data_IF_183597471310
#
_entry.id   IF_183597471310
#
_cell.length_a   1.000
_cell.length_b   1.000
_cell.length_c   1.000
_cell.angle_alpha   90.00
_cell.angle_beta   90.00
_cell.angle_gamma   90.00
#
_symmetry.space_group_name_H-M   'P 1'
#
loop_
_entity.id
_entity.type
_entity.pdbx_description
1 polymer ?
#
# COMPACT_ATOMS: atom_id res chain seq x y z
N UNK A 1 -44.52 -28.04 19.13
CA UNK A 1 -43.15 -28.12 18.94
C UNK A 1 -42.43 -27.21 19.54
N UNK A 2 -41.93 -26.91 20.80
CA UNK A 2 -41.25 -26.14 21.94
C UNK A 2 -40.24 -25.27 20.49
N UNK A 3 -40.07 -24.34 20.18
CA UNK A 3 -38.88 -23.25 19.65
C UNK A 3 -37.82 -23.71 20.02
N UNK A 4 -36.62 -23.97 19.14
CA UNK A 4 -35.28 -23.49 19.95
C UNK A 4 -34.69 -22.80 19.47
N UNK A 5 -35.25 -21.34 19.17
CA UNK A 5 -34.80 -20.45 18.55
C UNK A 5 -33.62 -19.52 19.91
N UNK A 6 -34.49 -19.46 21.12
CA UNK A 6 -33.60 -18.55 21.75
C UNK A 6 -32.29 -19.25 22.76
N UNK A 7 -32.17 -20.69 22.54
CA UNK A 7 -31.08 -21.40 23.14
C UNK A 7 -30.41 -21.59 21.60
N UNK A 8 -30.82 -21.62 20.49
CA UNK A 8 -29.36 -21.53 19.30
C UNK A 8 -28.56 -20.03 18.98
N UNK A 9 -29.33 -18.98 19.72
CA UNK A 9 -29.36 -18.03 19.65
C UNK A 9 -28.29 -17.33 20.15
N UNK A 10 -28.20 -18.43 22.24
CA UNK A 10 -27.54 -18.01 23.22
C UNK A 10 -26.61 -18.90 22.93
N UNK A 11 -26.36 -19.56 21.86
CA UNK A 11 -24.52 -20.62 21.57
C UNK A 11 -23.82 -20.01 20.86
N UNK A 12 -24.98 -19.12 19.52
CA UNK A 12 -24.47 -18.60 18.77
C UNK A 12 -23.46 -17.00 19.64
N UNK A 13 -23.90 -16.79 20.26
CA UNK A 13 -23.61 -15.34 21.17
C UNK A 13 -22.62 -16.21 21.92
N UNK A 14 -22.34 -16.82 22.70
CA UNK A 14 -20.98 -17.45 23.29
C UNK A 14 -19.83 -18.23 22.19
N UNK A 15 -20.33 -19.00 21.08
CA UNK A 15 -19.39 -19.11 20.06
C UNK A 15 -18.27 -18.05 19.34
N UNK A 16 -18.91 -16.96 19.18
CA UNK A 16 -18.26 -15.74 18.57
C UNK A 16 -18.21 -16.36 16.90
N UNK A 17 -17.77 -15.44 15.87
CA UNK A 17 -18.13 -15.52 14.46
C UNK A 17 -18.11 -17.26 14.33
N UNK A 18 -18.45 -18.17 13.65
CA UNK A 18 -18.48 -19.56 13.51
C UNK A 18 -17.73 -19.32 12.06
N UNK A 19 -16.35 -19.00 12.04
CA UNK A 19 -15.42 -18.87 10.56
C UNK A 19 -15.65 -20.57 9.97
N UNK A 20 -15.70 -20.04 8.43
CA UNK A 20 -15.62 -20.85 7.53
C UNK A 20 -14.31 -21.42 7.43
N UNK A 21 -14.20 -23.56 6.84
CA UNK A 21 -12.85 -23.36 6.53
C UNK A 21 -11.54 -22.47 6.20
N UNK A 22 -11.70 -21.82 5.28
CA UNK A 22 -10.79 -20.93 4.75
C UNK A 22 -10.31 -20.06 5.48
N UNK A 23 -11.24 -19.12 6.29
CA UNK A 23 -10.96 -18.32 7.48
C UNK A 23 -10.39 -18.99 8.52
N UNK A 24 -10.94 -20.12 9.00
CA UNK A 24 -9.70 -21.38 10.11
C UNK A 24 -8.38 -21.39 9.41
N UNK A 25 -8.24 -21.70 8.09
CA UNK A 25 -7.17 -21.86 7.94
C UNK A 25 -6.15 -20.74 7.52
N UNK A 26 -7.04 -19.65 7.42
CA UNK A 26 -6.23 -18.46 7.18
C UNK A 26 -6.26 -17.85 8.88
N UNK A 27 -6.58 -17.71 9.67
CA UNK A 27 -6.86 -17.47 10.83
C UNK A 27 -5.49 -18.48 11.43
N UNK A 28 -4.73 -19.53 11.48
CA UNK A 28 -4.58 -20.60 11.83
C UNK A 28 -2.76 -20.11 11.24
N UNK A 29 -2.49 -19.78 10.13
CA UNK A 29 -1.41 -18.98 9.09
C UNK A 29 -1.10 -17.37 10.03
N UNK A 30 -2.35 -16.63 10.26
CA UNK A 30 -2.16 -15.75 11.02
C UNK A 30 -1.78 -16.15 12.44
N UNK A 31 -2.09 -16.69 13.23
CA UNK A 31 -1.24 -16.77 14.30
C UNK A 31 0.11 -17.61 14.49
N UNK A 32 0.20 -18.15 13.37
CA UNK A 32 1.66 -18.93 12.93
C UNK A 32 2.47 -17.83 13.01
N UNK A 33 2.18 -16.67 12.62
CA UNK A 33 3.27 -15.49 11.55
C UNK A 33 2.97 -14.52 12.34
N UNK A 34 2.13 -14.33 13.78
CA UNK A 34 2.49 -13.51 14.74
C UNK A 34 3.29 -14.38 15.92
N UNK A 35 3.20 -15.78 15.83
CA UNK A 35 3.72 -16.61 16.63
C UNK A 35 5.08 -15.75 16.39
N UNK A 36 5.78 -16.46 15.43
CA UNK A 36 6.68 -16.19 14.31
C UNK A 36 7.53 -14.89 14.60
N UNK A 37 6.45 -13.44 14.24
CA UNK A 37 7.31 -12.66 14.56
C UNK A 37 7.45 -11.77 16.07
N UNK A 38 6.47 -12.62 16.91
CA UNK A 38 6.86 -12.21 18.75
C UNK A 38 8.21 -13.12 18.70
N UNK A 39 8.88 -13.81 18.27
CA UNK A 39 9.86 -14.47 18.39
C UNK A 39 11.01 -13.88 17.81
N UNK A 40 10.77 -13.39 16.97
CA UNK A 40 11.69 -12.50 15.81
C UNK A 40 12.09 -11.38 17.15
N UNK A 41 11.11 -10.92 17.94
CA UNK A 41 11.60 -10.00 18.44
C UNK A 41 12.14 -9.51 19.60
N UNK A 42 12.38 -11.11 20.51
CA UNK A 42 13.12 -11.68 21.64
C UNK A 42 14.75 -12.13 20.90
N UNK A 43 14.97 -11.79 19.74
CA UNK A 43 15.76 -12.85 19.10
C UNK A 43 17.07 -10.96 19.43
N UNK A 44 18.38 -11.10 19.29
CA UNK A 44 19.93 -10.06 19.36
C UNK A 44 19.39 -9.42 17.74
N UNK A 45 19.44 -8.40 18.10
CA UNK A 45 19.35 -7.17 16.30
C UNK A 45 20.05 -7.74 15.30
N UNK A 46 21.39 -7.73 15.27
CA UNK A 46 22.41 -8.23 14.34
C UNK A 46 22.11 -9.85 13.96
N UNK A 47 21.04 -10.67 14.68
CA UNK A 47 21.00 -11.80 14.49
C UNK A 47 19.50 -12.21 13.46
N UNK A 48 18.94 -10.80 13.70
CA UNK A 48 17.48 -10.27 13.14
C UNK A 48 17.57 -10.04 11.86
N UNK A 49 18.43 -9.45 11.38
CA UNK A 49 18.85 -9.24 9.60
C UNK A 49 19.10 -10.40 9.18
N UNK A 50 20.02 -11.61 9.68
CA UNK A 50 20.36 -12.35 8.52
C UNK A 50 18.70 -13.71 9.13
N UNK A 51 18.43 -13.80 10.12
CA UNK A 51 17.62 -14.87 10.29
C UNK A 51 15.98 -13.87 9.21
N UNK A 52 15.49 -12.53 8.95
CA UNK A 52 15.25 -11.85 8.75
C UNK A 52 15.10 -11.91 7.09
N UNK A 53 16.24 -11.82 6.71
CA UNK A 53 16.74 -12.26 5.47
C UNK A 53 16.21 -13.72 4.75
N UNK A 54 16.48 -15.05 5.77
CA UNK A 54 16.14 -15.94 5.24
C UNK A 54 14.76 -16.27 5.51
N UNK A 55 13.97 -16.01 6.54
CA UNK A 55 12.69 -16.19 6.78
C UNK A 55 11.81 -15.52 5.46
N UNK A 56 12.43 -14.61 5.15
CA UNK A 56 11.79 -13.80 3.73
C UNK A 56 12.28 -14.80 2.27
N UNK A 57 12.98 -15.03 2.51
CA UNK A 57 13.38 -16.27 1.43
C UNK A 57 12.55 -17.27 1.68
N UNK A 58 12.49 -17.83 2.94
CA UNK A 58 11.63 -18.98 3.00
C UNK A 58 10.02 -18.96 2.85
N UNK A 59 9.19 -17.53 3.16
CA UNK A 59 7.96 -17.19 3.54
C UNK A 59 7.49 -16.83 1.69
N UNK A 60 8.39 -16.12 1.21
CA UNK A 60 8.13 -15.24 -0.14
C UNK A 60 9.64 -15.82 -1.46
N UNK A 61 8.73 -16.94 -2.30
CA UNK A 61 10.22 -17.08 -3.39
C UNK A 61 10.14 -15.98 -4.25
N UNK A 62 11.30 -15.77 -5.06
CA UNK A 62 11.38 -14.88 -6.08
C UNK A 62 9.88 -14.74 -7.30
N UNK A 63 9.58 -15.64 -7.32
CA UNK A 63 8.12 -15.97 -7.85
C UNK A 63 7.24 -14.76 -7.60
N UNK A 64 7.14 -15.01 -6.10
CA UNK A 64 6.03 -14.21 -5.43
C UNK A 64 6.24 -12.82 -5.05
N UNK A 65 7.63 -12.36 -5.20
CA UNK A 65 7.70 -10.83 -5.05
C UNK A 65 7.53 -10.32 -6.63
N UNK A 66 7.92 -11.15 -7.85
CA UNK A 66 7.59 -10.37 -8.55
C UNK A 66 6.24 -10.66 -8.91
N UNK A 67 5.79 -11.10 -8.85
CA UNK A 67 3.87 -11.51 -8.82
C UNK A 67 3.08 -10.44 -8.08
N UNK A 68 3.94 -10.00 -6.79
CA UNK A 68 3.66 -8.56 -5.68
C UNK A 68 3.99 -7.61 -6.84
N UNK A 69 4.85 -7.25 -7.52
CA UNK A 69 5.49 -6.23 -8.22
C UNK A 69 4.40 -6.25 -9.52
N UNK A 70 4.03 -7.36 -10.08
CA UNK A 70 3.43 -7.28 -11.55
C UNK A 70 1.55 -6.63 -11.22
N UNK A 71 1.55 -7.42 -9.79
CA UNK A 71 -0.28 -6.86 -9.07
C UNK A 71 -0.27 -5.10 -9.31
N UNK A 72 1.18 -5.06 -8.27
CA UNK A 72 1.25 -3.49 -8.22
C UNK A 72 1.15 -2.41 -9.63
N UNK A 73 1.75 -3.07 -10.71
CA UNK A 73 1.94 -2.34 -11.63
C UNK A 73 0.89 -2.31 -12.29
N UNK A 74 0.12 -3.28 -12.28
CA UNK A 74 -1.35 -3.34 -12.99
C UNK A 74 -2.20 -2.42 -12.19
N UNK A 75 -2.61 -2.82 -11.26
CA UNK A 75 -3.30 -1.54 -10.21
C UNK A 75 -2.64 -0.24 -10.35
N UNK A 76 -1.47 0.09 -10.08
CA UNK A 76 -1.78 1.60 -10.95
C UNK A 76 -2.18 2.11 -12.40
N UNK A 77 -3.09 3.29 -12.14
CA UNK A 77 -3.81 4.36 -13.21
C UNK A 77 -3.03 4.28 -14.32
N UNK A 78 -3.09 3.80 -15.57
CA UNK A 78 -2.56 4.30 -17.10
C UNK A 78 -2.04 5.41 -16.98
N UNK A 79 -2.23 6.31 -16.94
CA UNK A 79 -1.89 7.50 -16.67
C UNK A 79 -0.54 7.66 -16.31
N UNK A 80 -0.37 7.07 -14.88
CA UNK A 80 0.91 6.85 -14.20
C UNK A 80 2.18 6.29 -14.68
N UNK A 81 1.72 4.88 -15.49
CA UNK A 81 2.02 3.81 -16.35
C UNK A 81 2.77 4.02 -17.42
N UNK A 82 1.91 4.91 -18.31
CA UNK A 82 2.31 5.91 -19.66
C UNK A 82 3.59 6.39 -18.86
N UNK A 83 3.13 7.83 -18.16
CA UNK A 83 4.27 8.55 -17.57
C UNK A 83 5.81 8.04 -16.79
N UNK A 84 5.60 6.79 -16.45
CA UNK A 84 7.30 5.74 -16.02
C UNK A 84 7.32 5.29 -17.73
N UNK A 85 6.73 4.82 -18.47
CA UNK A 85 6.98 4.01 -19.83
C UNK A 85 8.01 5.54 -20.59
N UNK A 86 7.15 6.33 -20.44
CA UNK A 86 7.56 7.82 -21.14
C UNK A 86 9.08 8.81 -20.82
N UNK A 87 8.91 8.37 -19.18
CA UNK A 87 10.33 8.95 -18.40
C UNK A 87 11.31 8.49 -19.48
N UNK A 88 11.63 7.35 -19.91
CA UNK A 88 12.66 6.47 -20.71
C UNK A 88 12.67 6.72 -21.91
N UNK A 89 11.88 7.35 -22.49
CA UNK A 89 11.78 7.01 -23.95
C UNK A 89 11.03 6.11 -24.76
N UNK A 90 10.34 5.52 -24.06
CA UNK A 90 9.72 3.95 -24.58
C UNK A 90 8.17 4.73 -25.25
N UNK A 91 7.80 3.65 -26.12
CA UNK A 91 6.12 4.23 -26.59
C UNK A 91 5.65 4.40 -25.41
N UNK A 92 4.52 4.54 -25.48
CA UNK A 92 3.22 4.97 -24.01
C UNK A 92 2.59 3.72 -24.46
N UNK A 93 2.68 3.15 -25.80
CA UNK A 93 1.63 1.90 -25.46
C UNK A 93 2.02 0.24 -24.80
N UNK A 94 3.51 0.50 -24.28
CA UNK A 94 3.75 0.01 -23.51
C UNK A 94 3.19 -0.18 -21.68
N UNK A 95 2.42 1.04 -21.61
CA UNK A 95 2.33 1.23 -20.49
C UNK A 95 1.21 0.17 -20.01
N UNK A 96 0.50 -0.12 -21.16
CA UNK A 96 -0.46 -1.76 -21.37
C UNK A 96 -0.24 -3.15 -20.96
N UNK A 97 1.74 -3.07 -21.03
CA UNK A 97 2.20 -4.70 -20.76
C UNK A 97 2.19 -4.81 -19.78
N UNK A 98 2.28 -5.93 -19.37
CA UNK A 98 2.49 -6.85 -18.00
C UNK A 98 3.85 -6.46 -17.91
N UNK A 99 4.36 -6.16 -16.31
CA UNK A 99 5.94 -6.16 -15.51
C UNK A 99 6.50 -7.22 -15.89
N UNK A 100 5.90 -8.16 -16.27
CA UNK A 100 6.85 -9.63 -16.88
C UNK A 100 7.66 -9.52 -18.02
N UNK A 101 7.07 -8.50 -19.00
CA UNK A 101 7.62 -7.74 -20.80
C UNK A 101 8.61 -7.19 -20.23
N UNK A 102 9.04 -6.66 -19.10
CA UNK A 102 9.95 -5.53 -19.54
C UNK A 102 11.11 -6.07 -19.00
N UNK A 103 12.20 -6.48 -19.12
CA UNK A 103 13.20 -6.75 -19.00
C UNK A 103 14.25 -6.12 -17.58
N UNK A 104 15.18 -6.62 -17.07
CA UNK A 104 15.60 -6.01 -15.80
C UNK A 104 16.66 -4.82 -16.02
N UNK A 105 16.77 -4.66 -17.24
CA UNK A 105 17.31 -3.20 -17.49
C UNK A 105 16.11 -2.03 -17.69
N UNK A 106 15.52 -2.08 -18.56
CA UNK A 106 14.47 -1.92 -18.61
C UNK A 106 13.58 -1.01 -17.30
N UNK A 107 13.36 -1.79 -16.68
CA UNK A 107 12.47 -1.97 -15.48
C UNK A 107 13.83 -1.02 -14.26
N UNK A 108 14.94 -1.27 -14.33
CA UNK A 108 16.03 -0.47 -13.72
C UNK A 108 15.88 1.42 -14.27
N UNK A 109 16.09 1.57 -15.32
CA UNK A 109 15.76 2.89 -16.31
C UNK A 109 14.79 3.19 -15.86
N UNK A 110 13.64 3.12 -15.98
CA UNK A 110 12.69 3.53 -15.32
C UNK A 110 12.26 4.18 -13.95
N UNK A 111 12.32 3.48 -13.21
CA UNK A 111 13.08 3.86 -11.68
C UNK A 111 13.88 4.65 -11.32
N UNK A 112 14.98 4.98 -12.06
CA UNK A 112 15.83 5.66 -11.83
C UNK A 112 15.13 7.00 -12.40
N UNK A 113 14.68 6.75 -13.53
CA UNK A 113 13.62 8.29 -14.18
C UNK A 113 13.06 8.44 -13.46
N UNK A 114 12.19 8.06 -12.75
CA UNK A 114 10.61 8.21 -11.63
C UNK A 114 11.12 9.07 -10.50
N UNK A 115 12.36 8.50 -9.97
CA UNK A 115 12.98 9.05 -8.88
C UNK A 115 13.53 10.90 -9.19
N UNK A 116 14.16 10.76 -10.36
CA UNK A 116 15.06 11.92 -11.06
C UNK A 116 13.30 13.12 -11.19
N UNK A 117 12.39 12.47 -11.97
CA UNK A 117 10.86 13.16 -12.16
C UNK A 117 10.51 13.26 -11.09
N UNK A 118 10.34 12.78 -9.72
CA UNK A 118 9.35 12.63 -8.46
C UNK A 118 10.58 14.16 -7.82
N UNK A 119 11.79 14.23 -8.16
CA UNK A 119 12.28 15.91 -7.59
C UNK A 119 12.06 16.96 -8.67
N UNK A 120 11.96 16.88 -9.75
CA UNK A 120 11.41 17.92 -11.05
C UNK A 120 9.86 18.33 -10.93
N UNK A 121 9.01 16.74 -10.29
CA UNK A 121 7.51 17.60 -10.51
C UNK A 121 7.12 18.12 -8.66
N UNK A 122 8.00 18.30 -7.86
CA UNK A 122 7.87 19.28 -6.54
C UNK A 122 8.01 20.35 -6.94
N UNK A 123 9.14 21.19 -8.46
CA UNK A 123 9.27 22.31 -8.76
C UNK A 123 7.91 22.70 -9.49
N UNK A 124 7.86 22.03 -10.40
CA UNK A 124 6.80 22.30 -11.66
C UNK A 124 5.49 22.61 -10.90
N UNK A 125 4.80 21.45 -9.68
CA UNK A 125 3.73 21.73 -8.62
C UNK A 125 3.54 23.07 -8.27
N UNK A 126 5.28 23.91 -7.92
CA UNK A 126 5.07 24.90 -7.28
C UNK A 126 4.53 26.12 -8.43
N UNK A 127 5.07 25.79 -9.49
CA UNK A 127 5.04 26.78 -10.72
C UNK A 127 2.96 26.30 -11.48
N UNK A 128 2.92 25.56 -10.85
CA UNK A 128 1.25 25.38 -11.61
C UNK A 128 0.65 25.90 -9.71
N UNK A 129 0.96 26.36 -9.08
CA UNK A 129 0.03 26.72 -7.98
C UNK A 129 -0.21 28.16 -8.08
N UNK A 130 -1.23 28.85 -8.34
CA UNK A 130 -1.78 30.18 -8.41
C UNK A 130 -2.08 30.24 -9.94
N UNK A 131 -2.78 31.78 -10.09
CA UNK A 131 -3.33 31.63 -11.27
C UNK A 131 -4.61 32.50 -11.35
N UNK A 132 -4.42 33.80 -12.00
CA UNK A 132 -6.34 34.43 -12.38
C UNK A 132 -7.14 33.80 -12.39
N UNK A 133 -8.38 33.20 -12.38
CA UNK A 133 -9.10 32.47 -12.43
C UNK A 133 -10.09 33.72 -13.54
N UNK A 134 -10.44 33.30 -14.55
CA UNK A 134 -11.23 34.35 -14.88
C UNK A 134 -12.56 34.94 -14.06
N UNK A 135 -12.81 35.81 -13.88
CA UNK A 135 -13.90 36.04 -13.42
C UNK A 135 -15.50 35.83 -13.83
N UNK A 136 -16.24 35.10 -12.98
CA UNK A 136 -17.19 34.66 -13.37
C UNK A 136 -17.38 33.12 -12.72
N UNK A 137 -16.61 32.70 -12.42
CA UNK A 137 -16.40 31.27 -11.86
C UNK A 137 -15.85 31.22 -10.46
N UNK A 138 -17.06 31.46 -9.34
CA UNK A 138 -16.86 31.78 -8.03
C UNK A 138 -15.35 31.18 -7.66
N UNK A 139 -14.39 32.33 -6.86
CA UNK A 139 -13.58 31.95 -6.06
C UNK A 139 -14.35 31.36 -4.63
N UNK A 140 -14.74 30.12 -5.05
CA UNK A 140 -15.12 29.34 -3.63
C UNK A 140 -13.87 28.91 -3.00
N UNK A 141 -14.14 29.09 -1.52
CA UNK A 141 -12.90 29.45 -0.56
C UNK A 141 -12.59 27.85 -0.47
N UNK A 142 -11.60 27.37 -1.40
CA UNK A 142 -10.68 26.13 -1.08
C UNK A 142 -9.48 26.80 0.28
N UNK A 143 -10.42 26.59 1.36
CA UNK A 143 -9.73 26.46 2.59
C UNK A 143 -8.26 25.44 3.02
N UNK A 144 -7.49 25.47 3.00
CA UNK A 144 -6.16 24.88 3.01
C UNK A 144 -5.80 23.93 4.18
N UNK A 145 -6.70 24.69 4.82
CA UNK A 145 -6.32 24.23 6.69
C UNK A 145 -7.22 22.81 6.93
N UNK A 146 -8.34 22.40 5.99
CA UNK A 146 -9.13 21.63 6.31
C UNK A 146 -8.59 20.19 6.38
N UNK A 147 -7.05 19.96 6.03
CA UNK A 147 -6.69 18.62 6.78
C UNK A 147 -5.79 18.75 7.51
N UNK A 148 -5.01 19.03 8.36
CA UNK A 148 -3.90 19.08 9.60
C UNK A 148 -5.12 19.11 10.74
N UNK A 149 -5.31 17.93 11.04
CA UNK A 149 -6.12 17.13 12.44
C UNK A 149 -5.28 17.65 13.84
N UNK A 150 -5.56 18.70 13.99
CA UNK A 150 -5.56 19.65 15.40
C UNK A 150 -5.13 18.72 16.56
N UNK A 151 -3.97 18.45 16.33
CA UNK A 151 -3.64 17.34 17.19
C UNK A 151 -3.30 18.58 18.45
N UNK A 152 -3.82 18.94 19.58
CA UNK A 152 -3.70 18.97 20.90
C UNK A 152 -2.45 19.57 21.12
N UNK A 153 -2.63 20.79 21.56
CA UNK A 153 -1.62 21.18 23.25
C UNK A 153 -2.03 22.51 23.26
N UNK A 154 -3.01 22.81 23.93
CA UNK A 154 -3.34 23.97 24.98
C UNK A 154 -2.99 23.84 26.08
N UNK A 155 -1.20 24.41 26.27
CA UNK A 155 -0.98 25.27 27.33
C UNK A 155 -1.24 26.43 27.10
N UNK A 156 -2.48 26.32 28.30
CA UNK A 156 -2.71 27.12 29.38
C UNK A 156 -1.47 27.23 30.29
N UNK A 157 -1.14 28.92 30.60
CA UNK A 157 -1.49 29.61 32.03
C UNK A 157 -0.17 30.52 31.78
N UNK A 158 -0.63 32.00 32.14
CA UNK A 158 0.26 33.00 33.18
C UNK A 158 0.41 34.04 32.35
#
# INVERSE_FOLDING_TARGET
MKSFAPELAAIAAVNGPVLNRAELETKALCDALAATTAHIKTVPKDVRVERGADAVAAVATLADIEAVRAAFWSKAPMLVREVAVMSVGMDAKRAGDNLNKFNALERGRINVALQKLMLGLTQVQRCMAGGKMPAGRAAGVMDHTAGLADTGNHWTAH
#
